data_IF_711039061430
#
_entry.id   IF_711039061430
#
_cell.length_a   1.000
_cell.length_b   1.000
_cell.length_c   1.000
_cell.angle_alpha   90.00
_cell.angle_beta   90.00
_cell.angle_gamma   90.00
#
_symmetry.space_group_name_H-M   'P 1'
#
loop_
_entity.id
_entity.type
_entity.pdbx_description
1 polymer ?
#
# COMPACT_ATOMS: atom_id res chain seq x y z
N UNK A 1 22.39 10.87 22.06
CA UNK A 1 20.87 9.74 22.44
C UNK A 1 20.25 9.59 23.37
N UNK A 2 20.41 10.05 24.56
CA UNK A 2 19.66 9.89 25.32
C UNK A 2 18.27 10.67 25.61
N UNK A 3 18.39 11.71 24.11
CA UNK A 3 17.18 12.84 24.13
C UNK A 3 16.54 11.94 22.62
N UNK A 4 16.95 11.67 22.00
CA UNK A 4 16.48 10.95 20.98
C UNK A 4 15.26 9.67 21.46
N UNK A 5 16.16 9.26 22.75
CA UNK A 5 15.26 7.72 22.89
C UNK A 5 14.22 8.44 23.96
N UNK A 6 14.57 9.36 24.66
CA UNK A 6 13.35 9.93 25.28
C UNK A 6 11.96 10.73 24.70
N UNK A 7 12.31 11.19 23.45
CA UNK A 7 11.27 11.68 22.47
C UNK A 7 10.80 11.07 21.75
N UNK A 8 11.67 9.56 21.37
CA UNK A 8 10.66 8.52 20.80
C UNK A 8 9.98 7.87 21.52
N UNK A 9 10.37 7.79 23.06
CA UNK A 9 9.92 6.99 23.81
C UNK A 9 8.57 7.32 24.52
N UNK A 10 8.61 8.51 24.37
CA UNK A 10 7.25 9.61 24.19
C UNK A 10 6.71 9.52 23.32
N UNK A 11 6.35 9.56 21.96
CA UNK A 11 5.93 9.34 21.18
C UNK A 11 5.46 7.79 21.13
N UNK A 12 5.86 6.96 21.21
CA UNK A 12 5.74 5.44 21.43
C UNK A 12 4.65 4.95 22.21
N UNK A 13 4.81 6.05 23.51
CA UNK A 13 3.76 6.10 24.82
C UNK A 13 2.53 6.26 24.47
N UNK A 14 2.53 7.23 23.20
CA UNK A 14 1.36 8.51 22.96
C UNK A 14 0.39 7.41 21.98
N UNK A 15 1.53 6.41 21.28
CA UNK A 15 0.76 5.46 20.09
C UNK A 15 -0.09 4.57 20.84
N UNK A 16 0.80 3.75 21.55
CA UNK A 16 0.32 2.38 22.21
C UNK A 16 -0.97 3.17 22.98
N UNK A 17 -0.88 4.05 23.77
CA UNK A 17 -2.26 4.47 24.24
C UNK A 17 -3.23 4.87 23.45
N UNK A 18 -3.28 5.44 22.67
CA UNK A 18 -4.31 5.60 21.21
C UNK A 18 -4.60 4.24 21.12
N UNK A 19 -4.06 3.34 20.59
CA UNK A 19 -4.09 2.24 20.38
C UNK A 19 -5.44 1.57 21.21
N UNK A 20 -4.92 1.27 22.59
CA UNK A 20 -5.33 0.88 23.51
C UNK A 20 -7.02 1.44 23.60
N UNK A 21 -6.92 2.57 24.02
CA UNK A 21 -8.08 3.36 23.96
C UNK A 21 -9.22 2.75 22.47
N UNK A 22 -8.36 2.72 21.58
CA UNK A 22 -9.31 2.02 20.15
C UNK A 22 -9.87 0.78 20.57
N UNK A 23 -9.09 0.16 21.71
CA UNK A 23 -9.67 -1.61 21.34
C UNK A 23 -10.57 -1.51 22.55
N UNK A 24 -10.27 -0.28 23.94
CA UNK A 24 -11.45 -0.40 24.68
C UNK A 24 -12.76 0.66 24.36
N UNK A 25 -12.98 1.16 23.53
CA UNK A 25 -13.68 1.50 22.89
C UNK A 25 -14.54 0.46 22.19
N UNK A 26 -13.90 -0.14 20.97
CA UNK A 26 -14.66 -1.33 20.94
C UNK A 26 -15.17 -2.44 21.26
N UNK A 27 -14.44 -2.47 22.78
CA UNK A 27 -14.93 -3.00 24.03
C UNK A 27 -16.58 -2.98 24.21
N UNK A 28 -16.24 -2.06 24.25
CA UNK A 28 -17.46 -0.72 25.73
C UNK A 28 -18.46 -0.67 24.50
N UNK A 29 -18.27 -0.16 23.42
CA UNK A 29 -19.53 0.43 22.60
C UNK A 29 -19.94 -0.37 21.57
N UNK A 30 -18.96 -2.05 21.49
CA UNK A 30 -19.88 -2.86 20.11
C UNK A 30 -20.00 -2.12 19.32
N UNK A 31 -18.53 -1.80 18.76
CA UNK A 31 -17.63 -1.71 17.58
C UNK A 31 -17.72 -0.86 16.91
N UNK A 32 -18.36 1.06 17.21
CA UNK A 32 -18.19 1.67 16.66
C UNK A 32 -17.33 2.39 15.82
N UNK A 33 -15.69 1.60 16.47
CA UNK A 33 -14.82 3.03 15.73
C UNK A 33 -13.40 1.49 15.37
N UNK A 34 -13.40 0.57 15.41
CA UNK A 34 -12.60 -0.40 14.42
C UNK A 34 -13.07 -1.65 14.25
N UNK A 35 -14.13 -1.27 13.40
CA UNK A 35 -15.15 -2.80 12.84
C UNK A 35 -14.33 -2.92 11.29
N UNK A 36 -13.96 -4.01 11.12
CA UNK A 36 -13.31 -3.83 9.72
C UNK A 36 -14.77 -3.96 8.76
N UNK A 37 -14.35 -3.20 7.54
CA UNK A 37 -15.24 -3.16 6.16
C UNK A 37 -15.35 -4.54 5.46
N UNK A 38 -16.31 -5.51 5.86
CA UNK A 38 -16.21 -7.03 5.55
C UNK A 38 -16.43 -6.54 4.07
N UNK A 39 -17.23 -5.83 3.62
CA UNK A 39 -17.32 -5.65 1.71
C UNK A 39 -15.81 -5.36 1.44
N UNK A 40 -14.93 -4.51 1.75
CA UNK A 40 -13.69 -4.39 2.03
C UNK A 40 -12.55 -5.58 1.48
N UNK A 41 -13.03 -6.07 2.97
CA UNK A 41 -12.17 -7.34 3.23
C UNK A 41 -12.87 -8.52 1.76
N UNK A 42 -13.94 -8.61 1.54
CA UNK A 42 -14.13 -9.42 0.39
C UNK A 42 -13.63 -9.10 -0.92
N UNK A 43 -13.55 -7.69 -1.05
CA UNK A 43 -12.80 -7.12 -2.23
C UNK A 43 -11.14 -7.71 -2.55
N UNK A 44 -11.03 -7.51 -1.23
CA UNK A 44 -9.59 -7.43 -0.95
C UNK A 44 -8.79 -8.83 -1.03
N UNK A 45 -10.15 -9.73 -0.74
CA UNK A 45 -9.77 -11.47 -0.59
C UNK A 45 -9.96 -11.53 -2.24
N UNK A 46 -11.06 -11.00 -2.61
CA UNK A 46 -11.09 -11.97 -3.99
C UNK A 46 -11.00 -11.45 -5.28
N UNK A 47 -10.51 -10.01 -5.17
CA UNK A 47 -10.28 -9.01 -6.30
C UNK A 47 -8.56 -8.72 -6.42
N UNK A 48 -8.53 -8.07 -4.84
CA UNK A 48 -6.96 -7.12 -5.27
C UNK A 48 -6.21 -7.91 -4.59
N UNK A 49 -6.17 -9.08 -4.00
CA UNK A 49 -5.24 -9.87 -3.22
C UNK A 49 -4.38 -10.87 -4.43
N UNK A 50 -5.75 -11.73 -5.12
CA UNK A 50 -5.19 -12.76 -6.25
C UNK A 50 -4.47 -11.99 -7.67
N UNK A 51 -5.35 -10.65 -7.72
CA UNK A 51 -4.64 -9.92 -8.54
C UNK A 51 -2.70 -9.39 -8.51
N UNK A 52 -2.71 -8.93 -7.08
CA UNK A 52 -1.43 -8.76 -6.70
C UNK A 52 -0.42 -9.77 -7.27
N UNK A 53 -0.94 -10.81 -6.76
CA UNK A 53 -0.12 -12.34 -6.54
C UNK A 53 0.19 -12.66 -7.94
N UNK A 54 -0.74 -12.42 -9.13
CA UNK A 54 -0.60 -12.70 -10.05
C UNK A 54 0.72 -11.86 -10.74
N UNK A 55 0.88 -10.32 -10.29
CA UNK A 55 1.55 -9.52 -11.21
C UNK A 55 2.94 -10.09 -10.11
N UNK A 56 3.04 -10.36 -9.18
CA UNK A 56 3.88 -10.90 -8.12
C UNK A 56 4.24 -12.17 -8.91
N UNK A 57 3.60 -13.07 -9.27
CA UNK A 57 4.08 -14.39 -10.33
C UNK A 57 4.95 -13.78 -11.47
N UNK A 58 4.90 -12.68 -11.71
CA UNK A 58 5.17 -12.43 -13.38
C UNK A 58 5.88 -11.79 -13.24
N UNK A 59 6.23 -10.67 -12.07
CA UNK A 59 7.60 -10.42 -12.11
C UNK A 59 8.26 -11.21 -11.27
N UNK A 60 8.53 -12.44 -10.72
CA UNK A 60 9.26 -13.40 -10.09
C UNK A 60 9.71 -13.96 -11.85
N UNK A 61 9.21 -14.29 -12.73
CA UNK A 61 9.23 -14.96 -14.00
C UNK A 61 10.05 -14.34 -14.86
N UNK A 62 9.51 -12.60 -15.40
CA UNK A 62 9.51 -11.66 -16.00
C UNK A 62 10.55 -10.63 -15.68
N UNK A 63 10.27 -10.29 -14.35
CA UNK A 63 11.30 -9.29 -13.90
C UNK A 63 12.83 -9.46 -14.06
N UNK A 64 13.12 -11.07 -13.37
CA UNK A 64 14.83 -10.95 -13.11
C UNK A 64 15.77 -10.83 -13.91
N UNK A 65 15.86 -10.91 -15.21
CA UNK A 65 16.32 -10.50 -16.06
C UNK A 65 16.97 -8.92 -16.15
N UNK A 66 15.75 -8.43 -15.05
CA UNK A 66 16.01 -6.20 -15.11
C UNK A 66 16.24 -6.61 -13.37
N UNK A 67 15.69 -7.67 -13.11
CA UNK A 67 16.00 -7.59 -11.70
C UNK A 67 14.86 -6.67 -10.65
N UNK A 68 13.84 -6.63 -11.44
CA UNK A 68 12.68 -5.49 -10.88
C UNK A 68 11.68 -7.20 -10.43
N UNK A 69 11.69 -7.16 -8.99
CA UNK A 69 10.21 -7.85 -8.29
C UNK A 69 9.34 -6.66 -6.97
N UNK A 70 8.51 -7.48 -6.67
CA UNK A 70 7.37 -6.22 -5.99
C UNK A 70 7.52 -7.33 -4.26
N UNK A 71 7.36 -6.61 -3.72
CA UNK A 71 6.33 -6.39 -2.01
C UNK A 71 5.36 -6.44 -1.76
N UNK A 72 4.13 -7.46 -1.02
CA UNK A 72 3.00 -7.11 -0.81
C UNK A 72 2.31 -7.49 0.50
N UNK A 73 2.20 -6.30 1.25
CA UNK A 73 1.83 -6.19 2.90
C UNK A 73 0.77 -5.67 2.91
N UNK A 74 0.48 -6.18 4.09
CA UNK A 74 -0.85 -6.37 5.17
C UNK A 74 0.15 -5.61 6.76
N UNK A 75 0.14 -3.57 6.32
CA UNK A 75 1.14 -3.12 7.39
C UNK A 75 0.03 -3.58 9.01
N UNK A 76 -1.16 -3.65 8.88
CA UNK A 76 -1.61 -3.78 9.99
C UNK A 76 -3.21 -4.78 10.06
N UNK A 77 -3.22 -5.71 10.65
CA UNK A 77 -4.59 -6.87 10.76
C UNK A 77 -6.11 -5.27 10.65
N UNK A 78 -5.87 -4.28 11.72
CA UNK A 78 -6.97 -3.33 12.24
C UNK A 78 -7.23 -2.64 11.37
N UNK A 79 -6.08 -2.39 10.21
CA UNK A 79 -6.64 -0.90 9.24
C UNK A 79 -6.62 -1.49 7.76
N UNK A 80 -6.64 -2.90 7.87
CA UNK A 80 -7.00 -3.40 6.59
C UNK A 80 -6.11 -3.35 5.24
N UNK A 81 -5.60 -2.56 5.49
CA UNK A 81 -4.81 -2.29 4.11
C UNK A 81 -3.67 -2.80 3.77
N UNK A 82 -3.92 -3.21 2.10
CA UNK A 82 -3.02 -3.73 1.04
C UNK A 82 -2.35 -3.19 0.60
N UNK A 83 -1.30 -2.89 0.22
CA UNK A 83 -0.29 -2.58 -0.73
C UNK A 83 0.87 -3.44 -1.48
N UNK A 84 0.94 -3.55 -2.57
CA UNK A 84 2.12 -3.15 -3.63
C UNK A 84 3.23 -2.80 -3.62
N UNK A 85 4.41 -2.88 -3.77
CA UNK A 85 5.22 -2.01 -3.57
C UNK A 85 6.59 -2.65 -4.28
N UNK A 86 6.79 -1.70 -5.61
CA UNK A 86 7.75 -2.69 -6.66
C UNK A 86 8.98 -2.15 -5.92
N UNK A 87 10.35 -3.39 -6.72
CA UNK A 87 11.89 -3.48 -5.88
C UNK A 87 12.79 -3.89 -7.24
N UNK A 88 13.26 -2.91 -6.93
CA UNK A 88 14.87 -2.95 -8.30
C UNK A 88 16.04 -3.63 -6.83
N UNK A 89 17.17 -3.63 -8.39
CA UNK A 89 18.78 -3.81 -7.21
C UNK A 89 19.04 -2.51 -7.06
N UNK A 90 18.50 -1.75 -6.71
CA UNK A 90 19.66 -0.59 -6.63
C UNK A 90 19.41 0.56 -7.52
N UNK A 91 18.22 0.05 -8.72
CA UNK A 91 18.61 1.44 -10.07
C UNK A 91 17.98 2.36 -9.99
N UNK A 92 16.98 2.45 -9.67
CA UNK A 92 15.53 4.06 -9.14
C UNK A 92 16.24 4.36 -7.77
N UNK A 93 15.98 3.37 -6.68
CA UNK A 93 16.05 3.43 -5.05
C UNK A 93 17.52 4.50 -5.11
N UNK A 94 18.03 4.52 -6.28
CA UNK A 94 20.00 5.36 -5.44
C UNK A 94 19.19 7.17 -6.24
N UNK A 95 18.31 6.99 -6.92
CA UNK A 95 18.33 8.30 -7.43
C UNK A 95 16.21 9.12 -7.34
N UNK A 96 15.59 8.18 -6.45
CA UNK A 96 14.40 8.41 -6.71
C UNK A 96 13.62 7.33 -5.06
N UNK A 97 12.70 7.69 -5.44
CA UNK A 97 11.45 6.93 -4.04
C UNK A 97 10.93 5.64 -5.25
N UNK A 98 10.98 4.52 -4.48
CA UNK A 98 9.96 3.35 -5.07
C UNK A 98 8.92 3.18 -5.32
N UNK A 99 8.10 2.89 -6.30
CA UNK A 99 6.87 2.83 -6.00
C UNK A 99 6.20 2.30 -5.52
N UNK A 100 4.82 2.70 -5.04
CA UNK A 100 4.02 1.78 -4.32
C UNK A 100 2.60 2.10 -4.41
N UNK A 101 1.54 1.56 -4.23
CA UNK A 101 0.26 1.88 -4.14
C UNK A 101 -0.50 0.81 -2.92
N UNK A 102 -1.21 1.62 -2.54
CA UNK A 102 -2.22 0.76 -1.33
C UNK A 102 -3.23 1.25 -1.51
N UNK A 103 -4.19 0.09 -1.13
CA UNK A 103 -6.09 -0.21 -1.17
C UNK A 103 -6.01 0.17 0.33
N UNK A 104 -7.30 0.57 1.04
CA UNK A 104 -7.32 0.67 2.49
C UNK A 104 -8.92 1.14 2.09
N UNK A 105 -10.00 0.41 3.10
CA UNK A 105 -11.38 1.20 3.38
C UNK A 105 -11.25 2.50 4.16
N UNK A 106 -12.09 3.61 4.02
CA UNK A 106 -12.37 4.83 4.50
C UNK A 106 -13.70 5.54 3.99
N UNK A 107 -14.72 5.33 5.04
CA UNK A 107 -15.56 5.87 4.87
C UNK A 107 -16.73 5.44 3.97
N UNK A 108 -16.42 3.66 3.92
CA UNK A 108 -17.46 3.21 3.52
C UNK A 108 -16.91 2.84 1.81
N UNK A 109 -15.48 3.86 1.32
CA UNK A 109 -15.30 3.71 -0.05
C UNK A 109 -13.74 2.83 0.02
N UNK A 110 -13.32 2.74 -1.16
CA UNK A 110 -12.41 2.32 -1.39
C UNK A 110 -11.37 3.52 -1.58
N UNK A 111 -10.18 3.41 -1.16
CA UNK A 111 -9.06 4.95 -1.26
C UNK A 111 -7.87 3.90 -1.86
N UNK A 112 -6.93 5.08 -2.66
CA UNK A 112 -6.09 4.26 -3.18
C UNK A 112 -5.05 5.04 -2.92
N UNK A 113 -3.87 5.14 -2.37
CA UNK A 113 -2.44 6.04 -1.94
C UNK A 113 -1.56 5.32 -2.69
N UNK A 114 -1.27 6.48 -3.92
CA UNK A 114 0.24 6.15 -4.99
C UNK A 114 1.12 7.08 -4.62
N UNK A 115 2.04 6.18 -4.25
CA UNK A 115 3.43 6.82 -3.77
C UNK A 115 4.59 6.41 -5.01
N UNK A 116 5.55 7.03 -5.13
CA UNK A 116 6.84 7.45 -5.95
C UNK A 116 6.81 6.72 -7.29
N UNK A 117 5.60 7.46 -7.91
CA UNK A 117 5.11 6.97 -9.28
C UNK A 117 5.42 8.33 -10.33
N UNK A 118 5.07 9.70 -9.85
CA UNK A 118 4.94 10.40 -10.24
C UNK A 118 6.34 11.44 -10.19
N UNK A 119 6.96 12.44 -11.57
CA UNK A 119 7.91 12.90 -11.37
C UNK A 119 8.20 13.78 -10.08
N UNK A 120 7.47 14.80 -9.59
CA UNK A 120 7.29 15.71 -8.65
C UNK A 120 7.10 14.87 -7.28
N UNK A 121 7.16 13.85 -7.16
CA UNK A 121 7.53 12.87 -6.16
C UNK A 121 6.53 12.99 -4.42
N UNK A 122 5.00 13.72 -5.08
CA UNK A 122 3.97 13.61 -4.26
C UNK A 122 3.44 12.47 -4.29
N UNK A 123 2.77 12.18 -3.01
CA UNK A 123 1.84 11.19 -3.35
C UNK A 123 0.56 11.49 -3.55
N UNK A 124 -0.38 10.11 -4.66
CA UNK A 124 -1.39 10.75 -5.19
C UNK A 124 -2.60 10.07 -3.98
N UNK A 125 -3.32 10.22 -3.99
CA UNK A 125 -4.63 10.15 -2.86
C UNK A 125 -6.11 10.38 -3.69
N UNK A 126 -6.81 8.95 -4.27
CA UNK A 126 -8.03 8.86 -4.75
C UNK A 126 -9.01 7.81 -4.10
N UNK A 127 -10.04 7.77 -4.68
CA UNK A 127 -11.01 7.17 -3.55
C UNK A 127 -11.90 6.80 -4.91
N UNK A 128 -12.91 5.71 -4.50
CA UNK A 128 -13.74 4.78 -5.50
C UNK A 128 -14.97 4.50 -4.47
N UNK A 129 -15.93 4.15 -5.45
CA UNK A 129 -16.79 3.34 -4.94
C UNK A 129 -16.73 1.53 -4.85
N UNK A 130 -16.90 1.14 -3.49
CA UNK A 130 -16.64 -0.08 -4.10
C UNK A 130 -16.81 -0.79 -5.05
N UNK A 131 -17.89 -0.92 -5.75
CA UNK A 131 -18.49 -1.68 -7.14
C UNK A 131 -17.74 -1.09 -8.38
N UNK A 132 -16.84 0.17 -8.12
CA UNK A 132 -15.79 0.45 -9.32
C UNK A 132 -14.47 -0.21 -9.15
N UNK A 133 -14.52 -1.10 -8.16
CA UNK A 133 -13.11 -1.86 -7.91
C UNK A 133 -13.51 -3.42 -8.60
N UNK A 134 -13.26 -3.24 -9.80
CA UNK A 134 -13.12 -4.55 -10.52
C UNK A 134 -11.84 -5.41 -10.75
N UNK A 135 -11.48 -6.38 -11.27
CA UNK A 135 -10.60 -7.28 -11.55
C UNK A 135 -9.58 -5.83 -12.73
N UNK A 136 -10.58 -5.71 -13.55
CA UNK A 136 -9.96 -4.92 -15.00
C UNK A 136 -9.19 -3.34 -14.07
N UNK A 137 -10.23 -3.00 -13.39
CA UNK A 137 -9.67 -1.68 -12.45
C UNK A 137 -8.12 -1.71 -11.71
N UNK A 138 -8.30 -2.99 -11.06
CA UNK A 138 -7.16 -3.44 -9.98
C UNK A 138 -5.58 -3.46 -11.34
N UNK A 139 -6.10 -5.03 -12.15
CA UNK A 139 -5.02 -5.01 -13.15
C UNK A 139 -4.42 -3.66 -14.24
N UNK A 140 -5.42 -2.58 -14.33
CA UNK A 140 -4.92 -0.83 -14.62
C UNK A 140 -3.99 -0.50 -14.02
N UNK A 141 -4.78 -0.64 -13.25
CA UNK A 141 -3.77 0.05 -11.91
C UNK A 141 -2.13 -0.17 -11.64
N UNK A 142 -2.52 -1.56 -11.66
CA UNK A 142 -0.88 -2.20 -11.19
C UNK A 142 0.10 -2.38 -12.42
N UNK A 143 -0.73 -2.73 -14.07
CA UNK A 143 0.24 -1.83 -15.06
C UNK A 143 0.45 -1.09 -14.99
N UNK A 144 -0.26 -0.14 -15.07
CA UNK A 144 0.11 1.67 -15.06
C UNK A 144 1.41 2.00 -14.11
N UNK A 145 1.47 1.68 -12.91
CA UNK A 145 2.56 1.59 -12.27
C UNK A 145 3.53 0.91 -12.51
N UNK A 146 3.60 -0.59 -13.06
CA UNK A 146 4.69 -0.88 -13.66
C UNK A 146 5.44 -0.40 -14.79
N UNK A 147 4.62 -0.22 -15.74
CA UNK A 147 5.30 0.79 -16.64
C UNK A 147 5.33 2.26 -16.48
N UNK A 148 5.28 3.35 -15.66
CA UNK A 148 5.58 4.28 -15.28
C UNK A 148 7.20 4.47 -14.55
N UNK A 149 7.34 2.93 -13.78
CA UNK A 149 8.40 2.59 -13.39
C UNK A 149 9.50 1.87 -14.17
N UNK A 150 8.95 1.16 -15.18
CA UNK A 150 9.86 0.84 -15.74
C UNK A 150 10.30 1.68 -17.40
N UNK A 151 9.21 2.76 -17.85
CA UNK A 151 9.64 4.23 -18.34
C UNK A 151 11.02 5.14 -18.05
N UNK A 152 10.48 5.06 -16.47
CA UNK A 152 11.50 5.85 -15.77
C UNK A 152 13.37 5.26 -15.67
N UNK A 153 13.10 3.89 -15.57
CA UNK A 153 14.39 2.97 -15.61
C UNK A 153 14.80 3.18 -16.95
N UNK A 154 14.23 3.35 -18.35
CA UNK A 154 14.53 3.48 -19.28
C UNK A 154 15.12 4.96 -19.74
N UNK A 155 14.11 5.78 -19.12
CA UNK A 155 15.20 7.40 -19.29
C UNK A 155 16.33 7.23 -18.78
N UNK A 156 16.57 6.66 -17.09
CA UNK A 156 17.57 6.83 -16.86
C UNK A 156 19.15 6.15 -17.54
N UNK A 157 19.02 4.93 -18.52
CA UNK A 157 19.50 4.36 -18.97
C UNK A 157 20.06 5.00 -20.38
N UNK A 158 19.05 5.58 -21.26
CA UNK A 158 19.13 6.47 -22.10
C UNK A 158 19.74 8.14 -22.13
#
# INVERSE_FOLDING_TARGET
LERIDKELGQLFGKLEKKLQEYKLEEDKEGKEKLVPDSEFGELSDNIIQPIMFEYKKFLETKGKPVLLSCIIEKPHPLLQDISFELRDSNLLSKYGSIPRITFFPKDGRVHIFEEGTLGDGHPIESSYNKNEITEDFVRKRLTGLIKEYVDKLLNRLM
#
